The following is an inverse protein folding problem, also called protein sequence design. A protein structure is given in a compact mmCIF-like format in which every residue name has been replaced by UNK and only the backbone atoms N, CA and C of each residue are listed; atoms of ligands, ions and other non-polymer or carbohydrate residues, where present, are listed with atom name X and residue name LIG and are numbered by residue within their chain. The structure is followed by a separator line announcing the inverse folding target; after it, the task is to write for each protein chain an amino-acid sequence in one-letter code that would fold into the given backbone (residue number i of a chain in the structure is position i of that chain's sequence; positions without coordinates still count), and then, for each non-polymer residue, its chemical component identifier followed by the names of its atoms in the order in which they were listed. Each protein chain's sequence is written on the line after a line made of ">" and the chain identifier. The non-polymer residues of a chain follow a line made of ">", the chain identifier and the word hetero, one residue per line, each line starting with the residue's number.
data_IF_374794242987
#
_entry.id   IF_374794242987
#
_cell.length_a   1.000
_cell.length_b   1.000
_cell.length_c   1.000
_cell.angle_alpha   90.00
_cell.angle_beta   90.00
_cell.angle_gamma   90.00
#
_symmetry.space_group_name_H-M   'P 1'
#
loop_
_entity.id
_entity.type
_entity.pdbx_description
1 polymer ?
#
# COMPACT_ATOMS: atom_id res chain seq x y z
N UNK A 1 27.64 51.36 -81.48
CA UNK A 1 28.15 49.78 -81.73
C UNK A 1 28.62 48.88 -80.29
N UNK A 2 28.42 49.59 -79.05
CA UNK A 2 28.77 48.78 -78.09
C UNK A 2 27.17 48.34 -77.35
N UNK A 3 26.22 49.16 -77.60
CA UNK A 3 24.82 48.82 -77.10
C UNK A 3 23.44 47.60 -77.25
N UNK A 4 23.93 47.36 -78.92
CA UNK A 4 23.54 46.33 -79.55
C UNK A 4 23.98 45.29 -79.05
N UNK A 5 25.23 44.87 -79.00
CA UNK A 5 25.70 43.69 -78.10
C UNK A 5 25.04 43.08 -77.04
N UNK A 6 25.08 44.25 -75.95
CA UNK A 6 23.95 43.52 -74.91
C UNK A 6 22.78 42.81 -74.71
N UNK A 7 22.03 44.00 -75.17
CA UNK A 7 20.51 43.11 -75.75
C UNK A 7 20.79 41.88 -76.27
N UNK A 8 21.40 41.30 -77.69
CA UNK A 8 21.55 40.04 -77.68
C UNK A 8 22.09 38.95 -77.52
N UNK A 9 22.85 39.12 -76.05
CA UNK A 9 23.15 38.03 -74.87
C UNK A 9 22.11 38.22 -73.37
N UNK A 10 21.21 39.31 -73.79
CA UNK A 10 20.33 39.01 -72.70
C UNK A 10 19.13 38.51 -73.58
N UNK A 11 18.90 38.33 -74.69
CA UNK A 11 17.61 37.26 -75.54
C UNK A 11 18.13 35.71 -75.63
N UNK A 12 19.63 35.37 -75.44
CA UNK A 12 20.04 34.19 -75.59
C UNK A 12 19.51 33.54 -74.37
N UNK A 13 20.05 34.29 -73.15
CA UNK A 13 19.66 34.14 -71.50
C UNK A 13 17.85 33.51 -71.20
N UNK A 14 17.13 34.15 -71.77
CA UNK A 14 16.17 34.10 -72.00
C UNK A 14 14.94 33.06 -72.93
N UNK A 15 15.99 32.81 -73.59
CA UNK A 15 15.41 31.03 -74.59
C UNK A 15 15.82 30.11 -73.66
N UNK A 16 16.66 29.85 -72.74
CA UNK A 16 16.85 28.52 -72.20
C UNK A 16 16.32 28.06 -70.79
N UNK A 17 14.79 28.90 -71.14
CA UNK A 17 13.61 28.83 -70.23
C UNK A 17 12.88 26.90 -70.81
N UNK A 18 13.42 26.76 -71.71
CA UNK A 18 12.73 25.40 -72.24
C UNK A 18 13.55 23.85 -71.44
N UNK A 19 13.58 23.61 -70.26
CA UNK A 19 13.28 22.39 -69.70
C UNK A 19 12.83 22.12 -68.34
N UNK A 20 11.53 21.40 -68.54
CA UNK A 20 10.95 20.48 -67.26
C UNK A 20 11.21 20.67 -66.01
N UNK A 21 10.45 20.23 -65.18
CA UNK A 21 10.35 19.63 -64.31
C UNK A 21 10.27 19.74 -62.81
N UNK A 22 9.04 20.47 -62.28
CA UNK A 22 8.70 20.41 -60.70
C UNK A 22 7.08 19.80 -60.72
N UNK A 23 7.01 18.47 -60.65
CA UNK A 23 6.06 17.57 -60.27
C UNK A 23 5.75 18.27 -58.64
N UNK A 24 4.99 19.60 -58.50
CA UNK A 24 4.30 19.67 -57.02
C UNK A 24 3.96 18.33 -56.29
N UNK A 25 4.46 17.66 -55.31
CA UNK A 25 4.14 17.00 -54.52
C UNK A 25 2.46 16.94 -54.16
N UNK A 26 1.78 15.92 -54.29
CA UNK A 26 0.22 16.21 -53.50
C UNK A 26 0.67 16.83 -52.29
N UNK A 27 -0.55 17.71 -51.80
CA UNK A 27 -0.26 18.51 -50.30
C UNK A 27 -0.38 16.85 -49.39
N UNK A 28 0.48 16.56 -48.20
CA UNK A 28 0.62 16.23 -47.38
C UNK A 28 -0.52 15.81 -46.19
N UNK A 29 -0.78 17.57 -46.37
CA UNK A 29 -1.73 17.77 -45.42
C UNK A 29 -3.29 18.16 -45.98
N UNK A 30 -3.74 16.45 -46.05
CA UNK A 30 -4.99 15.97 -45.87
C UNK A 30 -6.13 17.38 -45.09
N UNK A 31 -7.30 17.55 -45.46
CA UNK A 31 -8.36 18.29 -44.60
C UNK A 31 -7.94 18.59 -43.17
N UNK A 32 -7.52 19.57 -42.37
CA UNK A 32 -7.52 19.71 -40.88
C UNK A 32 -9.09 19.66 -40.84
N UNK A 33 -9.25 18.55 -40.20
CA UNK A 33 -10.16 17.97 -39.51
C UNK A 33 -10.84 18.53 -37.98
N UNK A 34 -11.29 19.65 -37.87
CA UNK A 34 -10.95 20.63 -36.77
C UNK A 34 -12.25 20.03 -35.95
N UNK A 35 -12.77 18.71 -35.67
CA UNK A 35 -14.23 18.85 -35.14
C UNK A 35 -14.64 17.15 -35.02
N UNK A 36 -14.83 16.46 -34.19
CA UNK A 36 -14.83 15.34 -33.89
C UNK A 36 -15.69 14.80 -35.01
N UNK A 37 -16.36 15.22 -35.87
CA UNK A 37 -17.63 15.23 -36.31
C UNK A 37 -17.41 14.38 -37.66
N UNK A 38 -15.91 13.84 -38.20
CA UNK A 38 -15.22 14.13 -39.44
C UNK A 38 -14.16 13.04 -39.40
N UNK A 39 -14.38 12.08 -38.15
CA UNK A 39 -14.10 10.29 -38.80
C UNK A 39 -15.02 9.66 -39.82
N UNK A 40 -14.31 9.37 -40.89
CA UNK A 40 -15.19 8.25 -41.29
C UNK A 40 -15.68 7.16 -40.31
N UNK A 41 -17.31 6.88 -40.44
CA UNK A 41 -17.61 5.79 -39.34
C UNK A 41 -17.55 4.49 -40.12
N UNK A 42 -16.01 4.13 -39.82
CA UNK A 42 -16.27 2.43 -40.40
C UNK A 42 -16.77 1.25 -39.13
N UNK A 43 -18.08 1.21 -39.95
CA UNK A 43 -18.75 -0.45 -39.74
C UNK A 43 -18.31 -1.54 -39.51
N UNK A 44 -17.09 -2.00 -39.12
CA UNK A 44 -16.55 -3.35 -38.58
C UNK A 44 -17.96 -3.83 -38.44
N UNK A 45 -18.22 -4.92 -39.49
CA UNK A 45 -19.68 -5.91 -39.37
C UNK A 45 -18.89 -7.32 -39.29
N UNK A 46 -18.56 -7.27 -38.13
CA UNK A 46 -18.03 -8.78 -37.68
C UNK A 46 -19.06 -9.92 -37.38
N UNK A 47 -18.74 -10.73 -38.42
CA UNK A 47 -19.72 -11.94 -38.36
C UNK A 47 -19.48 -12.76 -36.90
N UNK A 48 -20.48 -12.62 -36.04
CA UNK A 48 -20.31 -13.33 -34.88
C UNK A 48 -20.61 -15.35 -35.52
N UNK A 49 -19.67 -15.91 -36.50
CA UNK A 49 -20.30 -17.12 -36.59
C UNK A 49 -19.66 -18.00 -34.95
N UNK A 50 -20.60 -18.15 -34.08
CA UNK A 50 -21.03 -20.19 -33.89
C UNK A 50 -22.12 -19.78 -33.04
N UNK A 51 -23.62 -20.41 -33.60
CA UNK A 51 -24.55 -20.74 -32.99
C UNK A 51 -24.10 -22.13 -32.18
N UNK A 52 -24.24 -21.90 -30.69
CA UNK A 52 -23.55 -23.10 -29.78
C UNK A 52 -24.10 -24.41 -29.97
N UNK A 53 -23.20 -25.62 -30.10
CA UNK A 53 -23.75 -26.45 -30.74
C UNK A 53 -24.74 -26.83 -29.69
N UNK A 54 -25.89 -27.71 -29.65
CA UNK A 54 -27.06 -28.37 -29.32
C UNK A 54 -26.47 -28.87 -28.01
N UNK A 55 -25.41 -29.81 -28.18
CA UNK A 55 -24.71 -30.66 -27.01
C UNK A 55 -23.71 -29.76 -25.58
N UNK A 56 -23.61 -28.80 -26.53
CA UNK A 56 -23.15 -27.87 -25.37
C UNK A 56 -23.96 -26.77 -24.55
N UNK A 57 -25.21 -26.64 -24.99
CA UNK A 57 -26.70 -25.90 -24.39
C UNK A 57 -26.85 -26.75 -23.88
N UNK A 58 -26.83 -28.57 -24.03
CA UNK A 58 -27.63 -29.30 -23.06
C UNK A 58 -27.13 -29.57 -22.43
N UNK A 59 -25.36 -29.81 -22.22
CA UNK A 59 -24.55 -29.96 -20.82
C UNK A 59 -24.64 -28.46 -20.13
N UNK A 60 -24.86 -27.58 -20.84
CA UNK A 60 -25.05 -26.20 -19.64
C UNK A 60 -26.59 -26.41 -19.12
N UNK A 61 -27.66 -26.63 -19.19
CA UNK A 61 -28.70 -26.79 -18.64
C UNK A 61 -28.54 -27.74 -17.78
N UNK A 62 -28.12 -28.66 -18.25
CA UNK A 62 -28.05 -29.78 -16.74
C UNK A 62 -27.27 -29.55 -15.76
N UNK A 63 -25.93 -28.49 -15.99
CA UNK A 63 -24.81 -27.68 -14.96
C UNK A 63 -25.75 -26.73 -14.11
N UNK A 64 -26.71 -26.43 -14.52
CA UNK A 64 -27.94 -25.54 -14.11
C UNK A 64 -28.97 -25.67 -13.13
N UNK A 65 -29.03 -27.30 -12.92
CA UNK A 65 -30.38 -27.50 -12.21
C UNK A 65 -29.83 -27.52 -10.47
N UNK A 66 -31.01 -26.81 -9.90
CA UNK A 66 -30.74 -26.00 -8.50
C UNK A 66 -30.81 -26.97 -7.73
N UNK A 67 -30.14 -27.25 -6.84
CA UNK A 67 -30.10 -28.53 -5.93
C UNK A 67 -30.89 -27.67 -5.02
N UNK A 68 -32.66 -28.00 -4.45
CA UNK A 68 -33.42 -27.71 -3.84
C UNK A 68 -33.23 -28.47 -2.66
N UNK A 69 -32.35 -27.79 -1.78
CA UNK A 69 -32.05 -28.46 -0.11
C UNK A 69 -31.97 -27.01 0.32
N UNK A 70 -32.45 -26.11 1.02
CA UNK A 70 -32.17 -25.15 1.84
C UNK A 70 -31.86 -25.46 3.09
N UNK A 71 -30.36 -25.81 3.52
CA UNK A 71 -30.06 -26.14 5.22
C UNK A 71 -31.00 -25.09 5.72
N UNK A 72 -31.06 -25.46 6.71
CA UNK A 72 -31.62 -24.24 7.83
C UNK A 72 -30.96 -22.83 8.38
N UNK A 73 -31.13 -21.98 7.99
CA UNK A 73 -30.53 -20.51 8.29
C UNK A 73 -30.39 -20.45 9.94
N UNK A 74 -28.47 -21.35 10.70
CA UNK A 74 -28.30 -20.90 11.78
C UNK A 74 -27.63 -19.71 11.11
N UNK A 75 -28.24 -18.29 11.51
CA UNK A 75 -28.07 -17.14 11.85
C UNK A 75 -28.43 -16.90 13.20
N UNK A 76 -27.76 -16.72 14.07
CA UNK A 76 -27.44 -16.17 15.12
C UNK A 76 -26.98 -14.51 14.92
N UNK A 77 -27.78 -13.05 14.80
CA UNK A 77 -27.27 -12.15 14.36
C UNK A 77 -26.15 -11.59 15.28
N UNK A 78 -25.20 -11.88 15.28
CA UNK A 78 -24.09 -10.87 15.70
C UNK A 78 -24.33 -9.58 15.77
N UNK A 79 -24.70 -8.02 16.24
CA UNK A 79 -24.86 -6.91 16.25
C UNK A 79 -23.80 -6.41 15.47
N UNK A 80 -24.12 -6.13 13.76
CA UNK A 80 -23.14 -5.33 13.70
C UNK A 80 -23.86 -3.85 14.28
N UNK A 81 -22.77 -3.16 14.39
CA UNK A 81 -22.61 -1.56 14.62
C UNK A 81 -22.81 -0.80 13.38
N UNK A 82 -23.57 -0.62 13.21
CA UNK A 82 -23.89 0.53 12.07
C UNK A 82 -23.40 1.92 12.04
N UNK A 83 -22.19 2.32 11.69
CA UNK A 83 -21.99 3.67 11.54
C UNK A 83 -22.92 4.03 10.31
N UNK A 84 -24.10 4.98 10.36
CA UNK A 84 -24.76 5.78 9.69
C UNK A 84 -24.59 7.49 9.87
N UNK A 85 -24.09 7.47 8.74
CA UNK A 85 -23.52 8.81 8.23
C UNK A 85 -24.55 10.12 8.27
N UNK A 86 -25.16 10.75 9.01
CA UNK A 86 -26.70 11.59 9.17
C UNK A 86 -26.22 12.86 8.97
N UNK A 87 -26.52 13.05 7.03
CA UNK A 87 -26.78 14.53 6.64
C UNK A 87 -27.84 15.31 7.39
N UNK A 88 -27.83 15.70 8.32
CA UNK A 88 -28.98 16.12 8.79
C UNK A 88 -28.88 16.80 10.33
N UNK A 89 -29.04 18.52 10.89
CA UNK A 89 -28.72 18.60 12.22
C UNK A 89 -29.35 17.92 12.94
N UNK A 90 -29.01 17.71 14.10
CA UNK A 90 -29.66 16.28 15.23
C UNK A 90 -30.48 16.93 16.17
N UNK A 91 -31.09 16.49 17.06
CA UNK A 91 -31.85 17.16 17.92
C UNK A 91 -32.00 15.74 19.04
N UNK A 92 -30.79 16.09 20.12
CA UNK A 92 -30.52 14.95 21.04
C UNK A 92 -32.08 14.66 21.77
N UNK A 93 -32.22 13.28 22.01
CA UNK A 93 -33.18 12.55 23.07
C UNK A 93 -32.15 12.44 24.29
N UNK A 94 -32.86 12.79 25.54
CA UNK A 94 -32.47 12.51 27.02
C UNK A 94 -31.80 11.25 27.26
N UNK A 95 -30.77 11.19 26.84
CA UNK A 95 -29.98 9.75 27.45
C UNK A 95 -28.77 9.28 26.51
N UNK A 96 -28.56 9.85 25.39
CA UNK A 96 -27.67 9.33 24.38
C UNK A 96 -26.52 10.14 24.27
N UNK A 97 -25.05 9.57 24.43
CA UNK A 97 -23.92 10.46 24.05
C UNK A 97 -23.34 10.39 22.36
N UNK A 98 -23.71 11.94 22.08
CA UNK A 98 -23.15 12.01 20.63
C UNK A 98 -21.60 12.15 20.63
N UNK A 99 -20.73 11.36 20.22
CA UNK A 99 -19.27 11.65 19.79
C UNK A 99 -19.35 12.55 18.55
N UNK A 100 -18.80 13.70 18.36
CA UNK A 100 -18.55 14.58 17.56
C UNK A 100 -17.06 14.19 16.74
N UNK A 101 -16.57 13.17 15.78
CA UNK A 101 -15.17 13.19 15.15
C UNK A 101 -14.60 14.36 15.37
N UNK A 102 -13.34 14.59 15.62
CA UNK A 102 -11.94 15.02 15.78
C UNK A 102 -11.20 15.94 16.91
N UNK A 103 -11.97 15.70 18.28
CA UNK A 103 -11.33 16.53 19.27
C UNK A 103 -10.65 15.65 20.20
N UNK A 104 -10.84 13.88 20.20
CA UNK A 104 -9.73 13.02 21.25
C UNK A 104 -8.21 12.88 20.76
N UNK A 105 -7.19 13.14 20.99
CA UNK A 105 -6.34 12.34 20.99
C UNK A 105 -5.74 11.97 22.77
N UNK A 106 -6.12 10.58 22.80
CA UNK A 106 -6.35 9.89 24.25
C UNK A 106 -7.04 8.67 24.73
N UNK A 107 -6.23 7.67 25.77
CA UNK A 107 -7.02 6.93 25.84
C UNK A 107 -8.48 7.02 26.42
N UNK A 108 -9.32 6.45 25.84
CA UNK A 108 -10.80 6.26 26.21
C UNK A 108 -10.65 5.77 27.60
N UNK A 109 -11.03 6.44 28.96
CA UNK A 109 -11.17 5.56 30.29
C UNK A 109 -13.05 6.16 30.66
N UNK A 110 -13.55 4.65 30.47
CA UNK A 110 -14.91 4.88 30.53
C UNK A 110 -14.78 4.26 32.57
N UNK A 111 -14.78 5.56 33.51
CA UNK A 111 -15.27 5.40 34.34
C UNK A 111 -16.66 5.81 34.43
N UNK A 112 -17.98 4.48 34.82
CA UNK A 112 -19.09 4.75 35.33
C UNK A 112 -19.52 5.28 35.51
N UNK A 113 -20.30 6.56 35.26
CA UNK A 113 -20.49 7.52 36.01
C UNK A 113 -20.51 8.05 37.23
N UNK A 114 -19.63 8.71 37.70
CA UNK A 114 -20.00 9.84 38.87
C UNK A 114 -20.88 11.03 39.01
N UNK A 115 -21.72 10.57 39.23
CA UNK A 115 -22.51 11.78 40.06
C UNK A 115 -22.39 12.78 40.95
N UNK A 116 -21.98 14.16 40.64
CA UNK A 116 -21.70 14.72 41.71
C UNK A 116 -22.99 15.01 42.87
N UNK A 117 -22.03 14.95 44.03
CA UNK A 117 -22.89 15.76 45.11
C UNK A 117 -23.95 15.07 46.02
N UNK A 118 -23.47 13.93 46.58
CA UNK A 118 -24.08 13.38 47.90
C UNK A 118 -23.65 13.03 49.07
N UNK A 119 -22.83 13.49 49.98
CA UNK A 119 -22.18 12.64 51.11
C UNK A 119 -22.33 11.31 51.72
N UNK A 120 -22.70 10.12 50.78
CA UNK A 120 -23.28 8.66 51.35
C UNK A 120 -22.30 8.45 52.21
N UNK A 121 -22.56 8.30 54.05
CA UNK A 121 -21.23 7.44 54.82
C UNK A 121 -21.15 6.42 54.40
N UNK A 122 -19.51 5.56 54.04
CA UNK A 122 -18.86 4.74 54.11
C UNK A 122 -19.59 3.34 55.17
N UNK A 123 -20.22 2.41 53.96
CA UNK A 123 -20.43 1.40 54.18
C UNK A 123 -19.64 0.14 54.51
N UNK A 124 -19.37 -0.42 55.29
CA UNK A 124 -17.84 -1.10 56.42
C UNK A 124 -18.88 -2.33 55.55
N UNK A 125 -17.20 -3.09 55.26
CA UNK A 125 -17.36 -4.31 54.30
C UNK A 125 -17.59 -5.33 55.24
N UNK A 126 -18.40 -6.35 55.71
CA UNK A 126 -18.59 -7.79 56.37
C UNK A 126 -17.77 -8.41 55.95
N UNK A 127 -17.19 -9.36 56.43
CA UNK A 127 -15.42 -10.41 55.91
C UNK A 127 -16.52 -11.36 55.95
N UNK A 128 -16.71 -12.24 54.69
CA UNK A 128 -17.17 -13.72 54.60
C UNK A 128 -17.33 -13.98 53.01
N UNK A 129 -17.12 -12.75 51.93
CA UNK A 129 -17.49 -13.82 50.78
C UNK A 129 -15.84 -14.16 49.90
N UNK A 130 -16.13 -15.52 49.30
CA UNK A 130 -14.75 -15.92 48.52
C UNK A 130 -14.95 -15.58 46.95
N UNK A 131 -13.86 -15.99 46.29
CA UNK A 131 -13.94 -14.90 44.90
C UNK A 131 -14.71 -15.14 43.70
N UNK A 132 -15.12 -13.87 43.29
CA UNK A 132 -15.62 -14.07 41.70
C UNK A 132 -14.13 -14.19 40.77
N UNK A 133 -14.11 -14.98 40.18
CA UNK A 133 -13.09 -15.27 39.12
C UNK A 133 -13.23 -14.34 37.89
N UNK A 134 -12.05 -13.19 37.47
CA UNK A 134 -11.68 -12.78 37.12
C UNK A 134 -10.97 -13.23 35.82
N UNK A 135 -11.83 -13.24 34.41
CA UNK A 135 -10.81 -13.92 33.36
C UNK A 135 -9.99 -13.33 32.91
N UNK A 136 -8.91 -13.89 32.94
CA UNK A 136 -7.64 -13.66 31.99
C UNK A 136 -6.97 -12.35 31.98
N UNK A 137 -6.64 -11.46 32.87
CA UNK A 137 -5.57 -10.13 32.51
C UNK A 137 -4.38 -11.32 33.16
N UNK A 138 -3.43 -11.19 32.56
CA UNK A 138 -1.97 -11.52 33.28
C UNK A 138 -1.08 -11.17 31.73
N UNK A 139 -0.46 -10.11 31.85
CA UNK A 139 0.83 -9.77 31.68
C UNK A 139 1.52 -8.28 32.26
N UNK A 140 1.72 -8.92 33.45
CA UNK A 140 2.44 -7.26 34.15
C UNK A 140 3.61 -7.98 34.89
N UNK A 141 4.93 -7.24 34.40
CA UNK A 141 5.88 -5.88 33.50
C UNK A 141 6.96 -7.05 32.52
N UNK A 142 7.32 -6.50 31.30
CA UNK A 142 8.57 -6.51 30.67
C UNK A 142 9.53 -5.19 31.21
N UNK A 143 9.21 -5.48 32.78
CA UNK A 143 10.15 -4.70 33.60
C UNK A 143 9.77 -3.35 33.66
N UNK A 144 8.54 -2.61 34.61
CA UNK A 144 8.46 -1.58 34.62
C UNK A 144 7.67 -0.40 33.47
N UNK A 145 7.34 -0.57 32.68
CA UNK A 145 6.69 -0.03 31.48
C UNK A 145 5.06 0.53 31.40
N UNK A 146 4.82 1.42 31.47
CA UNK A 146 3.33 1.99 31.67
C UNK A 146 2.55 1.23 30.60
N UNK A 147 2.71 0.51 29.52
CA UNK A 147 2.10 0.08 28.39
C UNK A 147 3.05 -1.54 28.52
N UNK A 148 2.11 -1.94 28.35
CA UNK A 148 2.65 -3.73 28.35
C UNK A 148 2.35 -3.76 26.76
N UNK A 149 3.40 -4.85 26.00
CA UNK A 149 3.78 -5.51 24.67
C UNK A 149 2.35 -6.50 24.42
N UNK A 150 1.98 -5.91 23.27
CA UNK A 150 1.12 -6.81 22.46
C UNK A 150 1.02 -7.69 22.44
N UNK A 151 0.48 -9.45 22.90
CA UNK A 151 0.68 -10.87 22.56
C UNK A 151 1.39 -11.29 21.82
N UNK A 152 1.32 -10.93 20.44
CA UNK A 152 2.87 -11.11 19.61
C UNK A 152 4.06 -10.78 19.62
N UNK A 153 3.95 -9.83 20.40
CA UNK A 153 5.44 -9.21 20.52
C UNK A 153 6.17 -9.31 22.32
N UNK A 154 5.41 -10.21 23.47
CA UNK A 154 5.50 -10.34 24.48
C UNK A 154 7.18 -11.17 24.60
N UNK A 155 6.88 -11.97 23.98
CA UNK A 155 8.61 -12.97 23.73
C UNK A 155 9.77 -11.55 23.20
N UNK A 156 9.49 -11.30 22.36
CA UNK A 156 10.20 -9.65 21.40
C UNK A 156 10.89 -8.81 22.65
N UNK A 157 9.72 -8.22 23.32
CA UNK A 157 10.13 -7.72 24.25
C UNK A 157 10.74 -7.76 25.02
N UNK A 158 10.99 -8.69 25.60
CA UNK A 158 11.17 -9.80 26.75
C UNK A 158 13.06 -9.88 26.97
N UNK A 159 13.35 -9.99 25.56
CA UNK A 159 14.70 -10.17 25.10
C UNK A 159 15.25 -8.80 25.40
N UNK A 160 16.60 -8.54 25.99
CA UNK A 160 17.46 -8.17 26.96
C UNK A 160 18.03 -6.73 25.87
N UNK A 161 18.67 -7.63 24.69
CA UNK A 161 19.37 -6.68 23.28
C UNK A 161 18.48 -6.02 22.90
N UNK A 162 17.06 -6.26 23.02
CA UNK A 162 15.82 -5.77 21.71
C UNK A 162 15.20 -4.22 22.94
N UNK A 163 15.03 -5.05 24.01
CA UNK A 163 15.06 -3.90 25.38
C UNK A 163 15.57 -2.97 25.02
N UNK A 164 16.92 -3.17 25.29
CA UNK A 164 17.84 -2.27 25.49
C UNK A 164 18.04 -0.93 24.29
N UNK A 165 17.57 -1.68 23.23
CA UNK A 165 17.88 -0.61 21.64
C UNK A 165 16.46 -0.31 21.59
N UNK A 166 15.07 -0.93 21.59
CA UNK A 166 13.59 -0.30 21.52
C UNK A 166 13.17 1.00 22.83
N UNK A 167 13.84 0.15 24.33
CA UNK A 167 12.76 0.53 25.40
C UNK A 167 11.38 0.42 25.18
N UNK A 168 10.39 1.00 26.40
CA UNK A 168 9.26 0.37 26.71
C UNK A 168 8.49 0.88 25.41
N UNK A 169 7.23 0.19 25.74
CA UNK A 169 6.48 0.54 24.82
C UNK A 169 5.58 1.86 24.74
N UNK A 170 5.17 2.76 23.73
CA UNK A 170 4.90 3.96 24.59
C UNK A 170 3.35 4.14 23.94
N UNK A 171 2.57 2.70 23.51
CA UNK A 171 1.20 3.04 23.13
C UNK A 171 0.64 1.65 23.08
N UNK A 172 -0.75 1.62 22.78
CA UNK A 172 -1.17 0.58 22.77
C UNK A 172 -1.08 0.11 21.04
N UNK A 173 -0.66 -1.35 20.82
CA UNK A 173 -1.39 -1.81 19.66
C UNK A 173 -2.53 -1.53 18.70
N UNK A 174 -1.84 -1.31 17.75
CA UNK A 174 -3.31 -1.05 16.26
C UNK A 174 -2.84 -2.41 15.22
N UNK A 175 -3.69 -1.71 14.18
CA UNK A 175 -3.92 -2.92 13.22
C UNK A 175 -3.65 -1.75 11.95
N UNK A 176 -3.07 -2.03 11.01
CA UNK A 176 -2.26 -1.49 10.08
C UNK A 176 -2.37 -2.51 8.40
N UNK A 177 -2.51 -1.86 7.78
CA UNK A 177 -2.83 -3.01 6.42
C UNK A 177 -1.26 -2.31 5.52
N UNK A 178 -0.31 -3.56 5.33
CA UNK A 178 0.97 -3.44 4.74
C UNK A 178 0.74 -4.06 3.51
N UNK A 179 1.50 -3.59 2.39
CA UNK A 179 2.16 -4.67 1.60
C UNK A 179 3.90 -4.82 1.50
N UNK A 180 3.89 -6.09 1.70
CA UNK A 180 5.22 -6.64 1.36
C UNK A 180 6.06 -7.14 0.17
N UNK A 181 6.85 -7.21 -0.16
CA UNK A 181 7.25 -8.30 -1.17
C UNK A 181 8.68 -8.85 -1.03
N UNK A 182 9.09 -10.32 -1.32
CA UNK A 182 10.35 -10.69 -0.76
C UNK A 182 11.32 -10.29 -2.12
N UNK A 183 12.77 -10.09 -1.43
CA UNK A 183 14.09 -10.14 -1.81
C UNK A 183 14.84 -11.21 -1.93
N UNK A 184 15.90 -11.12 -2.65
CA UNK A 184 16.74 -12.52 -2.46
C UNK A 184 17.71 -12.38 -1.61
N UNK A 185 17.97 -10.90 -0.83
CA UNK A 185 18.84 -10.68 0.48
C UNK A 185 17.40 -9.68 1.24
N UNK A 186 16.33 -9.92 1.56
CA UNK A 186 15.57 -9.27 1.86
C UNK A 186 13.85 -9.02 1.88
N UNK A 187 13.81 -7.98 2.53
CA UNK A 187 11.72 -7.66 2.79
C UNK A 187 12.15 -6.19 2.15
N UNK A 188 10.75 -5.82 1.61
CA UNK A 188 10.40 -4.34 1.51
C UNK A 188 9.20 -4.65 2.32
N UNK A 189 8.47 -3.27 2.99
CA UNK A 189 7.29 -3.62 3.65
C UNK A 189 6.84 -1.87 3.18
N UNK A 190 5.82 -1.82 2.63
CA UNK A 190 4.84 -0.59 2.33
C UNK A 190 3.61 -0.21 3.15
N UNK A 191 3.96 0.55 3.71
CA UNK A 191 2.85 1.09 4.94
C UNK A 191 1.92 2.29 4.23
N UNK A 192 0.57 2.25 4.58
CA UNK A 192 -0.36 3.35 4.30
C UNK A 192 -0.02 4.73 4.43
N UNK A 193 1.40 4.92 5.61
CA UNK A 193 1.33 6.35 5.02
C UNK A 193 2.76 7.01 4.36
N UNK A 194 2.86 5.93 3.41
CA UNK A 194 3.67 6.02 1.72
C UNK A 194 5.29 5.89 2.80
N UNK A 195 5.38 4.93 3.59
CA UNK A 195 6.65 4.78 3.74
C UNK A 195 7.44 3.13 3.26
N UNK A 196 8.18 2.85 2.54
CA UNK A 196 8.72 1.99 2.21
C UNK A 196 10.16 1.46 3.36
N UNK A 197 10.04 0.31 4.35
CA UNK A 197 11.30 -0.23 4.74
C UNK A 197 11.71 -1.43 3.84
N UNK A 198 12.66 -1.08 3.91
CA UNK A 198 13.99 -2.39 3.17
C UNK A 198 14.35 -2.85 4.48
N UNK A 199 14.34 -3.94 4.27
CA UNK A 199 15.12 -4.61 5.58
C UNK A 199 15.95 -5.92 4.88
N UNK A 200 17.44 -5.60 5.06
CA UNK A 200 18.58 -6.60 4.44
C UNK A 200 19.16 -7.54 5.25
N UNK A 201 19.38 -8.42 4.96
CA UNK A 201 19.89 -9.44 5.78
C UNK A 201 21.79 -9.12 5.32
N UNK A 202 21.91 -8.34 4.84
CA UNK A 202 23.37 -8.09 4.47
C UNK A 202 23.93 -6.21 4.76
N UNK A 203 24.49 -6.18 5.67
CA UNK A 203 24.48 -4.86 6.60
C UNK A 203 24.87 -3.99 5.34
N UNK A 204 24.44 -2.56 6.12
CA UNK A 204 24.02 -1.18 4.82
C UNK A 204 24.89 -0.20 5.56
N UNK A 205 25.45 -0.19 6.76
CA UNK A 205 26.10 1.26 7.10
C UNK A 205 27.79 0.58 6.82
N UNK A 206 28.48 1.66 7.27
CA UNK A 206 29.89 1.73 8.01
C UNK A 206 30.49 1.31 8.86
N UNK A 207 29.14 1.30 10.04
CA UNK A 207 29.33 0.23 11.27
C UNK A 207 29.02 -0.55 11.74
N UNK A 208 28.73 -1.47 10.93
CA UNK A 208 28.23 -2.98 10.79
C UNK A 208 26.93 -3.35 11.60
N UNK A 209 25.92 -2.16 11.95
CA UNK A 209 24.86 -2.37 12.65
C UNK A 209 23.56 -2.08 12.29
N UNK A 210 24.03 -0.95 11.00
CA UNK A 210 22.57 -0.87 10.02
C UNK A 210 22.23 -2.13 9.28
N UNK A 211 20.99 -2.12 9.26
CA UNK A 211 20.12 -3.52 8.26
C UNK A 211 18.90 -3.25 7.87
N UNK A 212 18.37 -1.69 8.18
CA UNK A 212 17.55 -1.80 7.28
C UNK A 212 17.47 -0.07 6.97
N UNK A 213 16.87 0.20 5.67
CA UNK A 213 16.33 2.00 5.42
C UNK A 213 14.90 2.12 5.15
N UNK A 214 14.44 3.54 5.90
CA UNK A 214 13.60 3.80 5.71
C UNK A 214 13.08 4.53 4.54
N UNK A 215 12.25 4.70 3.91
CA UNK A 215 12.09 5.88 2.12
C UNK A 215 10.85 6.20 2.10
N UNK A 216 10.54 7.37 1.50
CA UNK A 216 9.32 8.13 0.96
C UNK A 216 9.29 7.24 -0.01
N UNK A 217 8.06 6.52 -0.20
CA UNK A 217 7.44 6.52 -1.47
C UNK A 217 7.00 7.77 -2.49
N UNK A 218 7.54 8.15 -3.17
CA UNK A 218 7.41 9.02 -4.15
C UNK A 218 7.01 8.67 -5.51
N UNK A 219 6.87 7.23 -5.87
CA UNK A 219 6.28 6.64 -7.21
C UNK A 219 4.65 7.36 -7.10
N UNK A 220 4.21 7.65 -8.35
CA UNK A 220 2.66 7.72 -8.86
C UNK A 220 2.69 7.60 -10.37
N UNK A 221 1.61 7.37 -10.75
CA UNK A 221 0.90 6.64 -11.85
C UNK A 221 1.46 7.47 -13.28
N UNK A 222 2.51 8.66 -12.92
CA UNK A 222 2.85 9.47 -14.27
C UNK A 222 4.34 8.72 -14.34
N UNK A 223 4.54 8.29 -13.38
CA UNK A 223 5.97 7.14 -13.53
C UNK A 223 6.24 5.92 -14.11
N UNK A 224 7.59 5.52 -14.74
CA UNK A 224 7.43 4.39 -14.97
C UNK A 224 7.38 3.26 -14.07
N UNK A 225 6.26 1.89 -14.21
CA UNK A 225 6.20 1.64 -13.36
C UNK A 225 7.40 0.23 -12.81
N UNK A 226 7.74 -0.07 -14.41
CA UNK A 226 9.08 -0.98 -14.20
C UNK A 226 9.98 -0.23 -15.43
N UNK A 227 11.26 -1.23 -15.50
CA UNK A 227 12.25 -0.31 -16.61
C UNK A 227 12.66 -1.85 -17.65
N UNK A 228 12.17 -1.68 -18.64
CA UNK A 228 11.91 -3.15 -19.85
C UNK A 228 13.66 -3.19 -19.90
N UNK A 229 14.69 -2.30 -19.58
CA UNK A 229 16.30 -2.41 -20.20
C UNK A 229 16.62 -3.33 -18.64
N UNK A 230 15.82 -3.73 -18.07
CA UNK A 230 16.92 -4.58 -16.61
C UNK A 230 15.81 -5.54 -16.18
N UNK A 231 16.40 -7.07 -17.20
CA UNK A 231 16.13 -8.21 -16.96
C UNK A 231 16.24 -8.98 -16.11
N UNK A 232 15.31 -9.44 -16.08
CA UNK A 232 15.29 -10.37 -14.35
C UNK A 232 15.74 -11.91 -14.66
N UNK A 233 16.53 -12.38 -13.57
CA UNK A 233 17.27 -13.52 -14.02
C UNK A 233 16.03 -14.90 -14.14
N UNK A 234 16.40 -15.89 -14.09
CA UNK A 234 15.24 -16.70 -13.93
C UNK A 234 14.84 -16.88 -12.90
N UNK A 235 13.33 -16.86 -12.38
CA UNK A 235 13.09 -17.38 -11.34
C UNK A 235 12.77 -16.00 -10.35
N UNK A 236 13.14 -15.22 -11.04
CA UNK A 236 13.28 -13.68 -10.59
C UNK A 236 12.48 -12.71 -11.59
N UNK A 237 11.89 -11.84 -10.55
CA UNK A 237 11.31 -10.76 -11.00
C UNK A 237 11.84 -9.07 -10.57
N UNK A 238 11.75 -8.09 -11.45
CA UNK A 238 11.69 -7.00 -11.29
C UNK A 238 11.04 -6.07 -10.56
N UNK A 239 11.17 -5.72 -8.95
CA UNK A 239 10.12 -5.23 -8.49
C UNK A 239 9.76 -3.71 -9.70
N UNK A 240 8.39 -3.21 -9.39
CA UNK A 240 7.57 -2.15 -9.91
C UNK A 240 7.03 -1.21 -8.84
N UNK A 241 6.59 -0.45 -9.75
CA UNK A 241 6.06 0.94 -8.92
C UNK A 241 7.11 1.31 -7.56
N UNK A 242 6.33 1.72 -6.39
CA UNK A 242 6.70 1.93 -5.42
C UNK A 242 7.85 1.78 -4.89
N UNK A 243 8.22 -0.22 -4.62
CA UNK A 243 9.58 -0.98 -4.04
C UNK A 243 10.42 -1.03 -5.68
N UNK A 244 9.75 -0.57 -6.82
CA UNK A 244 10.43 -1.17 -7.81
C UNK A 244 11.51 0.75 -8.28
N UNK A 245 10.81 1.55 -7.89
CA UNK A 245 10.90 2.98 -8.17
C UNK A 245 12.68 3.22 -7.38
N UNK A 246 12.32 2.62 -5.44
CA UNK A 246 13.08 2.80 -4.57
C UNK A 246 14.16 1.80 -5.24
N UNK A 247 14.34 1.07 -5.79
CA UNK A 247 15.20 -0.50 -5.82
C UNK A 247 15.75 0.05 -6.79
N UNK A 248 15.55 0.51 -8.17
CA UNK A 248 15.59 1.32 -9.46
C UNK A 248 16.52 2.15 -9.42
N UNK A 249 16.10 3.56 -8.12
CA UNK A 249 16.72 4.64 -7.71
C UNK A 249 17.56 4.71 -7.11
N UNK A 250 18.47 3.21 -6.42
CA UNK A 250 19.63 3.45 -5.17
C UNK A 250 19.95 2.05 -5.77
N UNK A 251 21.28 2.10 -6.27
CA UNK A 251 22.10 1.20 -6.17
C UNK A 251 22.50 0.37 -5.00
N UNK A 252 22.91 1.51 -4.26
CA UNK A 252 23.10 0.81 -2.76
C UNK A 252 21.93 -0.41 -2.18
N UNK A 253 20.41 -0.03 -2.60
CA UNK A 253 19.43 -0.75 -2.28
C UNK A 253 19.43 -1.95 -2.89
N UNK A 254 19.53 -2.36 -4.37
CA UNK A 254 19.85 -2.66 -5.22
C UNK A 254 20.68 -3.91 -4.89
N UNK A 255 21.63 -3.65 -4.76
CA UNK A 255 22.80 -4.34 -4.55
C UNK A 255 22.52 -5.15 -3.14
N UNK A 256 22.28 -4.62 -2.11
CA UNK A 256 21.75 -5.50 -0.89
C UNK A 256 20.56 -6.21 -0.73
N UNK A 257 19.70 -6.01 -1.33
CA UNK A 257 18.55 -6.91 -1.55
C UNK A 257 18.58 -7.37 -2.34
N UNK A 258 19.00 -7.48 -3.46
CA UNK A 258 18.89 -8.25 -5.06
C UNK A 258 17.20 -8.20 -6.03
N UNK A 259 17.22 -9.07 -6.25
CA UNK A 259 15.87 -8.69 -7.06
C UNK A 259 14.92 -9.64 -6.43
N UNK A 260 13.54 -9.10 -6.63
CA UNK A 260 12.75 -9.62 -6.41
C UNK A 260 12.13 -11.25 -6.21
N UNK A 261 11.47 -11.89 -5.61
CA UNK A 261 11.73 -13.27 -5.50
C UNK A 261 10.02 -13.72 -5.63
N UNK A 262 9.09 -12.49 -5.30
CA UNK A 262 7.57 -13.00 -5.68
C UNK A 262 7.22 -11.52 -5.86
N UNK A 263 5.87 -11.75 -6.31
CA UNK A 263 5.06 -10.06 -6.63
C UNK A 263 5.03 -9.21 -4.84
N UNK A 264 4.44 -8.35 -5.01
CA UNK A 264 4.06 -7.71 -4.36
C UNK A 264 2.53 -8.75 -2.90
N UNK A 265 2.78 -8.71 -2.25
CA UNK A 265 1.41 -8.97 -1.36
C UNK A 265 0.76 -8.19 0.22
N UNK A 266 -0.79 -7.44 -0.37
CA UNK A 266 -1.14 -7.07 0.98
C UNK A 266 -1.31 -7.73 2.28
N UNK A 267 -1.54 -6.94 3.37
CA UNK A 267 -1.65 -8.64 4.69
C UNK A 267 -1.97 -6.95 5.58
N UNK A 268 -2.95 -7.55 6.45
CA UNK A 268 -2.90 -7.02 7.79
C UNK A 268 -1.59 -7.48 8.92
N UNK A 269 -1.55 -6.38 9.68
CA UNK A 269 0.02 -6.05 10.26
C UNK A 269 -0.96 -6.11 11.67
N UNK A 270 -0.07 -6.38 13.10
CA UNK A 270 -0.34 -5.32 14.44
C UNK A 270 0.92 -4.72 13.95
N UNK A 271 0.88 -3.52 14.64
CA UNK A 271 1.99 -2.36 15.19
C UNK A 271 1.98 -2.06 16.72
N UNK A 272 2.63 -1.89 16.95
CA UNK A 272 3.16 -1.46 17.94
C UNK A 272 4.22 0.06 18.44
N UNK A 273 4.07 0.80 18.83
CA UNK A 273 5.20 2.30 18.74
C UNK A 273 5.75 1.85 20.42
N UNK A 274 7.45 1.91 20.35
CA UNK A 274 8.16 1.87 21.69
C UNK A 274 8.82 3.05 21.68
N UNK A 275 9.59 3.41 22.63
CA UNK A 275 10.55 5.06 23.21
C UNK A 275 11.20 5.37 22.01
N UNK A 276 11.76 4.09 21.25
CA UNK A 276 13.28 4.38 20.29
C UNK A 276 12.65 3.68 19.07
N UNK A 277 11.85 3.19 18.80
CA UNK A 277 11.06 2.34 17.60
C UNK A 277 9.87 1.92 17.43
N UNK A 278 9.81 0.25 16.58
CA UNK A 278 8.03 0.26 16.87
C UNK A 278 8.35 -1.77 16.58
N UNK A 279 7.04 -2.19 16.53
CA UNK A 279 7.04 -3.35 16.23
C UNK A 279 6.29 -3.82 15.35
N UNK A 280 6.35 -4.84 14.25
CA UNK A 280 5.48 -5.48 13.85
C UNK A 280 5.38 -6.89 13.42
N UNK A 281 3.77 -7.70 12.88
CA UNK A 281 4.05 -8.64 12.40
C UNK A 281 4.06 -8.58 11.17
N UNK A 282 5.05 -10.21 11.03
CA UNK A 282 5.34 -10.52 8.99
C UNK A 282 4.00 -10.90 8.57
N UNK A 283 3.75 -11.66 7.73
CA UNK A 283 2.62 -12.14 7.13
C UNK A 283 2.85 -13.47 7.93
N UNK A 284 3.77 -14.27 7.45
CA UNK A 284 3.75 -15.00 8.48
C UNK A 284 3.83 -15.23 9.52
N UNK A 285 3.26 -14.31 10.98
CA UNK A 285 3.14 -14.42 11.99
C UNK A 285 4.34 -13.65 12.84
N UNK A 286 5.66 -13.92 11.99
CA UNK A 286 6.63 -13.30 12.50
C UNK A 286 6.99 -12.17 12.84
N UNK A 287 7.87 -11.64 13.97
CA UNK A 287 7.84 -10.40 14.58
C UNK A 287 9.04 -9.50 14.26
N UNK A 288 8.83 -8.47 13.90
CA UNK A 288 9.92 -7.46 13.04
C UNK A 288 10.05 -6.61 14.20
N UNK A 289 10.90 -6.51 14.60
CA UNK A 289 11.26 -5.20 15.82
C UNK A 289 12.42 -4.20 14.93
N UNK A 290 11.85 -2.60 15.11
CA UNK A 290 12.80 -1.60 14.12
C UNK A 290 12.99 -0.50 15.00
N UNK A 291 14.51 -0.16 15.63
CA UNK A 291 15.05 0.67 15.77
C UNK A 291 16.08 1.73 15.03
N UNK A 292 15.15 2.90 14.65
CA UNK A 292 15.99 3.73 13.95
C UNK A 292 17.32 4.56 14.62
N UNK A 293 17.91 4.96 13.62
CA UNK A 293 19.46 5.61 14.68
C UNK A 293 18.61 7.37 14.52
N UNK A 294 19.04 7.81 15.35
CA UNK A 294 18.30 9.35 16.28
C UNK A 294 18.51 10.08 14.90
N UNK A 295 19.22 10.04 13.97
CA UNK A 295 19.00 10.93 12.68
C UNK A 295 19.05 10.48 11.29
N UNK A 296 18.58 9.12 11.33
CA UNK A 296 18.59 8.47 10.11
C UNK A 296 17.48 7.62 9.32
N UNK A 297 17.58 7.74 7.53
CA UNK A 297 16.41 7.05 7.20
C UNK A 297 17.28 5.22 7.28
N UNK A 298 18.31 4.94 8.25
CA UNK A 298 18.65 4.04 8.81
C UNK A 298 18.26 3.58 9.98
N UNK A 299 18.23 1.93 9.86
CA UNK A 299 18.51 1.57 11.63
C UNK A 299 19.14 -0.09 11.60
N UNK A 300 18.50 -0.17 12.68
CA UNK A 300 18.57 -1.87 13.13
C UNK A 300 17.08 -2.85 12.84
N UNK A 301 17.48 -3.65 12.64
CA UNK A 301 16.11 -4.63 12.62
C UNK A 301 16.31 -5.53 13.50
N UNK A 302 15.05 -6.39 13.94
CA UNK A 302 15.65 -7.45 15.05
C UNK A 302 14.00 -8.86 14.34
N UNK A 303 14.45 -9.99 14.33
CA UNK A 303 13.38 -10.61 13.52
C UNK A 303 14.26 -11.88 12.82
N UNK A 304 13.50 -12.79 12.42
CA UNK A 304 14.36 -13.47 11.13
C UNK A 304 13.89 -13.32 9.61
N UNK A 305 14.38 -12.67 8.94
CA UNK A 305 14.87 -13.14 7.55
C UNK A 305 14.58 -13.62 6.87
N UNK A 306 14.73 -15.31 7.15
CA UNK A 306 14.44 -16.19 6.86
C UNK A 306 13.75 -16.51 6.06
N UNK A 307 13.39 -16.29 4.31
CA UNK A 307 12.92 -16.59 3.71
C UNK A 307 11.89 -18.32 3.77
#
# INVERSE_FOLDING_TARGET
>A
MKRYLSLLVFSWIALLLGGCGTQTPPDSDGALLLGFDSLPKALVTIQFTETPDPSIVQATSLALTPTMQPLPPTFTPTPTPYVGVFMGNITPESGTVVYRPGTYHGALIVSGGAAVGVPVPAATIAPGVPAAATLGGVAVPAGNCAEAPAPPFVNVANNANIRAKLGCPSGGPFGVRLVIQPFQNGFMFWRDTKEIFVLSTLTIGQQGIDIYWRVADSWNETLPADDLSLVPPQGLLQPVRGFGYVWRGSQAIRDRVGWAFSPEQPYDSTWQLYERGWMMTGIDGKVFALAPNPDASTGSHFGALNQ
#
